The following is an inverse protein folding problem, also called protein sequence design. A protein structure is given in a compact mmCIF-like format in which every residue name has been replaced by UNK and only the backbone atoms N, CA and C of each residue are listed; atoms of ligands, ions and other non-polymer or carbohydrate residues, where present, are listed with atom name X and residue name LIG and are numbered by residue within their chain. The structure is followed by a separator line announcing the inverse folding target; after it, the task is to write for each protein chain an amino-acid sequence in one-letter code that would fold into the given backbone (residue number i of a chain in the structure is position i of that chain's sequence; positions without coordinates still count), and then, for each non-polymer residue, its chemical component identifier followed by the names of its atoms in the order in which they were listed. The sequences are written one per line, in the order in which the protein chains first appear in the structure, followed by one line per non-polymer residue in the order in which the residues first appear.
data_IF_934491128413
#
_entry.id   IF_934491128413
#
_cell.length_a   1.000
_cell.length_b   1.000
_cell.length_c   1.000
_cell.angle_alpha   90.00
_cell.angle_beta   90.00
_cell.angle_gamma   90.00
#
_symmetry.space_group_name_H-M   'P 1'
#
loop_
_entity.id
_entity.type
_entity.pdbx_description
1 polymer ?
#
# COMPACT_ATOMS: atom_id res chain seq x y z
N UNK A 1 -16.54 1.04 0.73
CA UNK A 1 -15.92 1.75 -0.19
C UNK A 1 -14.80 2.63 0.00
N UNK A 2 -14.62 3.72 0.63
CA UNK A 2 -13.25 4.53 0.83
C UNK A 2 -12.43 3.71 1.26
N UNK A 3 -12.03 2.65 1.67
CA UNK A 3 -10.80 2.02 2.46
C UNK A 3 -9.29 2.13 1.23
N UNK A 4 -9.95 1.71 0.08
CA UNK A 4 -8.32 1.70 -0.53
C UNK A 4 -8.04 3.41 -1.05
N UNK A 5 -9.24 4.26 -1.27
CA UNK A 5 -8.57 5.87 -1.65
C UNK A 5 -8.03 6.26 -0.14
N UNK A 6 -8.22 5.80 0.64
CA UNK A 6 -7.90 6.21 2.46
C UNK A 6 -6.32 5.76 2.65
N UNK A 7 -6.54 3.90 1.93
CA UNK A 7 -5.11 3.26 1.83
C UNK A 7 -3.90 3.46 1.12
N UNK A 8 -4.17 3.81 -0.17
CA UNK A 8 -3.11 4.57 -0.98
C UNK A 8 -2.89 5.68 -0.42
N UNK A 9 -3.44 6.65 0.13
CA UNK A 9 -2.92 8.13 0.71
C UNK A 9 -2.20 8.05 2.00
N UNK A 10 -2.32 6.96 3.20
CA UNK A 10 -1.71 6.97 4.39
C UNK A 10 -0.94 5.26 4.19
N UNK A 11 -0.67 5.16 3.72
CA UNK A 11 0.07 3.40 3.61
C UNK A 11 0.73 2.89 2.41
N UNK A 12 -0.10 3.12 1.15
CA UNK A 12 0.46 2.48 -0.32
C UNK A 12 0.93 3.96 -0.94
N UNK A 13 1.79 4.57 -0.12
CA UNK A 13 2.35 6.16 -1.14
C UNK A 13 2.75 5.47 -2.20
N UNK A 14 3.06 6.61 -3.11
CA UNK A 14 3.43 6.53 -4.33
C UNK A 14 5.27 6.49 -4.66
N UNK A 15 5.82 6.87 -3.54
CA UNK A 15 7.38 7.11 -3.11
C UNK A 15 7.10 5.89 -1.76
N UNK A 16 7.97 5.42 -1.18
CA UNK A 16 8.45 4.49 -0.41
C UNK A 16 6.76 4.00 0.86
N UNK A 17 6.59 3.23 0.18
CA UNK A 17 5.04 3.07 0.83
C UNK A 17 5.56 2.11 2.09
N UNK A 18 4.01 2.26 3.02
CA UNK A 18 4.80 1.46 4.46
C UNK A 18 3.56 0.10 4.42
N UNK A 19 4.94 -0.80 3.63
CA UNK A 19 4.56 -2.40 3.28
C UNK A 19 4.81 -2.71 4.88
N UNK A 20 5.08 -2.76 6.05
CA UNK A 20 5.49 -3.10 6.90
C UNK A 20 4.31 -3.24 7.97
N UNK A 21 3.34 -2.07 7.80
CA UNK A 21 2.25 -1.77 8.08
C UNK A 21 1.05 -2.18 7.63
N UNK A 22 1.03 -2.87 6.60
CA UNK A 22 -0.01 -2.86 5.11
C UNK A 22 -0.53 -3.75 5.72
N UNK A 23 -2.26 -3.45 5.76
CA UNK A 23 -2.93 -5.28 6.26
C UNK A 23 -3.21 -6.06 4.56
N UNK A 24 -3.00 -5.78 3.92
CA UNK A 24 -3.18 -6.46 2.67
C UNK A 24 -1.86 -6.52 2.31
N UNK A 25 -0.83 -6.92 3.01
CA UNK A 25 0.23 -6.79 2.47
C UNK A 25 1.13 -8.67 1.84
N UNK A 26 0.13 -9.38 2.85
CA UNK A 26 0.06 -10.70 2.44
C UNK A 26 -0.01 -11.31 1.34
N UNK A 27 -0.88 -10.70 0.52
CA UNK A 27 -1.92 -10.69 -0.51
C UNK A 27 -1.49 -9.49 -1.80
N UNK A 28 -0.17 -8.61 -1.39
CA UNK A 28 -0.11 -8.01 -2.49
C UNK A 28 0.99 -8.21 -3.34
N UNK A 29 0.68 -8.44 -5.17
CA UNK A 29 1.32 -9.02 -5.70
C UNK A 29 2.96 -8.06 -5.80
N UNK A 30 2.88 -6.37 -5.28
CA UNK A 30 4.06 -5.41 -5.47
C UNK A 30 4.42 -5.09 -6.36
N UNK A 31 3.85 -5.40 -7.79
CA UNK A 31 3.74 -4.94 -9.29
C UNK A 31 4.60 -3.23 -9.10
N UNK A 32 5.65 -2.93 -9.70
CA UNK A 32 6.09 -1.79 -9.19
C UNK A 32 6.43 -1.00 -8.47
N UNK A 33 5.97 -1.84 -7.51
CA UNK A 33 6.09 -1.16 -6.11
C UNK A 33 7.97 -1.06 -6.06
N UNK A 34 8.25 0.74 -6.01
CA UNK A 34 9.90 0.78 -6.03
C UNK A 34 9.74 0.97 -4.30
N UNK A 35 11.00 -0.27 -3.78
CA UNK A 35 11.20 0.05 -2.14
C UNK A 35 12.31 0.55 -2.19
#
# INVERSE_FOLDING_TARGET
HAYLVLHGRYTCTARAPKCATCAVAAWCPRIGVAG
#
